data_IF_331592198042
#
_entry.id   IF_331592198042
#
_cell.length_a   1.000
_cell.length_b   1.000
_cell.length_c   1.000
_cell.angle_alpha   90.00
_cell.angle_beta   90.00
_cell.angle_gamma   90.00
#
_symmetry.space_group_name_H-M   'P 1'
#
loop_
_entity.id
_entity.type
_entity.pdbx_description
1 polymer ?
#
# COMPACT_ATOMS: atom_id res chain seq x y z
N UNK A 1 -21.02 1.81 8.78
CA UNK A 1 -22.05 2.68 8.20
C UNK A 1 -21.40 3.38 7.15
N UNK A 2 -21.81 3.57 6.10
CA UNK A 2 -20.83 4.67 5.25
C UNK A 2 -21.87 5.50 5.38
N UNK A 3 -21.08 6.74 5.30
CA UNK A 3 -21.20 8.05 5.09
C UNK A 3 -22.23 8.59 4.05
N UNK A 4 -23.60 8.85 3.60
CA UNK A 4 -24.14 8.87 2.65
C UNK A 4 -23.95 9.80 1.39
N UNK A 5 -23.49 11.05 1.60
CA UNK A 5 -23.19 12.16 1.08
C UNK A 5 -22.03 11.73 0.06
N UNK A 6 -20.71 11.31 1.24
CA UNK A 6 -19.56 10.80 0.74
C UNK A 6 -19.35 9.45 -0.38
N UNK A 7 -20.28 8.46 -0.02
CA UNK A 7 -20.70 7.28 -1.18
C UNK A 7 -21.33 7.90 -2.16
N UNK A 8 -22.65 8.66 -1.89
CA UNK A 8 -23.04 8.94 -3.35
C UNK A 8 -22.04 9.51 -4.06
N UNK A 9 -21.81 10.60 -4.16
CA UNK A 9 -20.20 11.28 -4.18
C UNK A 9 -19.40 10.25 -4.86
N UNK A 10 -18.43 9.71 -4.03
CA UNK A 10 -17.92 7.77 -4.35
C UNK A 10 -18.01 7.44 -5.72
N UNK A 11 -19.25 6.52 -5.99
CA UNK A 11 -19.44 6.08 -6.79
C UNK A 11 -20.59 6.86 -8.42
N UNK A 12 -20.61 7.85 -8.09
CA UNK A 12 -20.33 8.71 -9.05
C UNK A 12 -18.96 8.62 -9.57
N UNK A 13 -17.70 9.13 -9.21
CA UNK A 13 -17.26 9.60 -9.43
C UNK A 13 -15.65 9.29 -9.69
N UNK A 14 -15.83 8.39 -8.80
CA UNK A 14 -14.40 7.30 -8.34
C UNK A 14 -14.10 6.11 -10.02
N UNK A 15 -13.35 5.95 -10.48
CA UNK A 15 -12.91 4.98 -10.98
C UNK A 15 -11.24 4.20 -10.76
N UNK A 16 -11.06 3.04 -11.22
CA UNK A 16 -10.39 2.62 -10.88
C UNK A 16 -9.34 3.02 -12.34
N UNK A 17 -8.28 2.02 -12.18
CA UNK A 17 -6.54 2.95 -13.11
C UNK A 17 -6.55 3.94 -13.10
N UNK A 18 -5.03 3.86 -11.95
CA UNK A 18 -4.50 4.87 -12.09
C UNK A 18 -3.48 5.13 -12.83
N UNK A 19 -2.98 3.92 -13.64
CA UNK A 19 -2.17 4.51 -14.58
C UNK A 19 -1.10 4.84 -14.03
N UNK A 20 -0.92 3.92 -12.63
CA UNK A 20 0.39 4.39 -11.86
C UNK A 20 1.49 3.31 -12.37
N UNK A 21 2.88 3.42 -12.53
CA UNK A 21 3.84 3.02 -12.69
C UNK A 21 5.36 2.79 -11.98
N UNK A 22 4.95 3.94 -10.85
CA UNK A 22 6.06 4.37 -10.35
C UNK A 22 7.41 4.73 -10.55
N UNK A 23 8.65 4.75 -10.07
CA UNK A 23 10.04 4.82 -10.48
C UNK A 23 10.29 3.55 -10.89
N UNK A 24 11.71 3.45 -11.44
CA UNK A 24 12.76 2.10 -12.31
C UNK A 24 13.25 1.71 -10.88
N UNK A 25 13.00 0.28 -10.72
CA UNK A 25 13.61 -0.17 -9.55
C UNK A 25 14.93 -0.47 -9.58
N UNK A 26 15.54 -0.96 -10.70
CA UNK A 26 17.56 -0.73 -10.95
C UNK A 26 17.74 0.62 -10.36
N UNK A 27 17.19 2.24 -10.92
CA UNK A 27 17.27 3.15 -10.86
C UNK A 27 17.50 3.79 -9.08
N UNK A 28 16.23 3.11 -8.76
CA UNK A 28 16.12 3.59 -7.03
C UNK A 28 16.85 3.24 -6.39
N UNK A 29 17.37 1.55 -6.60
CA UNK A 29 18.08 0.79 -5.90
C UNK A 29 19.79 1.12 -5.72
N UNK A 30 20.08 1.55 -6.81
CA UNK A 30 21.43 2.94 -7.05
C UNK A 30 22.16 3.51 -5.23
N UNK A 31 20.69 4.21 -4.86
CA UNK A 31 20.57 4.74 -3.52
C UNK A 31 20.96 3.82 -1.82
N UNK A 32 20.66 2.44 -2.49
CA UNK A 32 20.77 1.89 -1.46
C UNK A 32 22.61 1.06 -1.04
N UNK A 33 22.98 1.22 0.33
CA UNK A 33 24.04 0.55 0.85
C UNK A 33 23.95 -0.60 -0.21
N UNK A 34 25.31 -1.62 -1.02
CA UNK A 34 25.57 -2.48 -1.88
C UNK A 34 24.41 -3.83 -1.81
N UNK A 35 23.55 -3.12 -2.41
CA UNK A 35 22.50 -4.18 -2.84
C UNK A 35 22.89 -5.07 -3.74
N UNK A 36 22.50 -6.27 -2.66
CA UNK A 36 22.60 -7.38 -3.20
C UNK A 36 21.62 -8.67 -3.21
N UNK A 37 20.32 -8.11 -3.79
CA UNK A 37 19.53 -8.73 -4.02
C UNK A 37 18.67 -8.99 -5.30
N UNK A 38 19.56 -9.13 -6.25
CA UNK A 38 19.92 -10.41 -7.38
C UNK A 38 19.22 -9.13 -8.44
N UNK A 39 18.48 -9.58 -9.53
CA UNK A 39 18.42 -8.78 -10.86
C UNK A 39 17.15 -7.57 -10.50
N UNK A 40 16.83 -6.79 -11.05
CA UNK A 40 16.06 -5.50 -10.76
C UNK A 40 15.51 -4.89 -12.51
N UNK A 41 14.05 -4.67 -12.37
CA UNK A 41 13.44 -3.96 -13.59
C UNK A 41 13.86 -2.95 -13.80
N UNK A 42 14.70 -2.50 -15.24
CA UNK A 42 15.12 -1.71 -15.89
C UNK A 42 14.04 -0.71 -16.06
N UNK A 43 12.77 -1.51 -16.71
CA UNK A 43 11.83 -0.55 -17.02
C UNK A 43 10.74 -0.08 -15.57
N UNK A 44 9.90 0.90 -15.91
CA UNK A 44 8.89 1.26 -14.88
C UNK A 44 7.52 -0.36 -15.18
N UNK A 45 7.29 -0.46 -14.23
CA UNK A 45 6.46 -1.60 -13.44
C UNK A 45 5.15 -0.74 -13.50
N UNK A 46 4.36 -1.30 -14.34
CA UNK A 46 2.30 -1.50 -14.07
C UNK A 46 2.35 -2.06 -12.44
N UNK A 47 1.16 -1.72 -11.59
CA UNK A 47 0.52 -2.59 -10.92
C UNK A 47 0.39 -3.91 -11.13
N UNK A 48 -0.08 -4.49 -12.25
CA UNK A 48 0.33 -6.06 -12.77
C UNK A 48 1.57 -6.67 -12.92
N UNK A 49 2.28 -6.00 -13.67
CA UNK A 49 3.73 -6.11 -13.73
C UNK A 49 4.53 -6.68 -12.24
N UNK A 50 4.48 -5.18 -11.69
CA UNK A 50 5.08 -5.89 -9.67
C UNK A 50 4.53 -6.60 -9.57
N UNK A 51 2.95 -6.67 -8.99
CA UNK A 51 2.73 -8.39 -8.63
C UNK A 51 2.94 -9.61 -9.49
N UNK A 52 3.87 -9.92 -10.90
CA UNK A 52 4.29 -10.65 -11.20
C UNK A 52 5.39 -10.96 -11.10
N UNK A 53 5.90 -9.89 -10.85
CA UNK A 53 7.64 -10.05 -10.44
C UNK A 53 7.66 -10.29 -8.91
N UNK A 54 6.93 -9.89 -7.91
CA UNK A 54 6.65 -10.19 -6.22
C UNK A 54 6.24 -11.70 -6.30
N UNK A 55 5.29 -12.23 -7.10
CA UNK A 55 4.69 -13.63 -7.45
C UNK A 55 5.99 -14.65 -7.61
N UNK A 56 7.06 -14.30 -8.68
CA UNK A 56 8.06 -15.31 -9.07
C UNK A 56 8.93 -15.63 -7.98
N UNK A 57 8.79 -16.62 -8.07
CA UNK A 57 10.00 -17.64 -6.37
C UNK A 57 11.46 -17.26 -6.71
N UNK A 58 12.09 -16.66 -8.13
CA UNK A 58 13.04 -16.64 -8.37
C UNK A 58 13.46 -15.20 -8.01
N UNK A 59 12.60 -14.24 -7.94
CA UNK A 59 13.06 -13.15 -7.31
C UNK A 59 13.19 -13.13 -5.75
N UNK A 60 13.96 -12.70 -5.15
CA UNK A 60 13.99 -12.61 -3.69
C UNK A 60 13.03 -11.60 -2.69
N UNK A 61 13.66 -11.63 -1.70
CA UNK A 61 12.58 -10.79 -1.01
C UNK A 61 13.42 -9.41 -1.03
N UNK A 62 14.22 -9.25 -1.27
CA UNK A 62 14.94 -8.02 -0.72
C UNK A 62 14.60 -7.56 -2.68
N UNK A 63 14.83 -7.97 -3.87
CA UNK A 63 14.52 -7.65 -4.88
C UNK A 63 13.32 -7.40 -5.13
N UNK A 64 11.87 -7.76 -4.31
CA UNK A 64 10.67 -7.37 -4.26
C UNK A 64 10.19 -6.23 -3.43
N UNK A 65 11.26 -6.25 -2.35
CA UNK A 65 11.49 -4.94 -1.92
C UNK A 65 11.31 -4.06 -2.22
N UNK A 66 12.96 -4.03 -3.00
CA UNK A 66 12.95 -2.73 -3.99
C UNK A 66 11.95 -2.53 -5.14
N UNK A 67 11.58 -3.38 -5.56
CA UNK A 67 10.37 -3.22 -6.74
C UNK A 67 9.34 -2.32 -6.04
N UNK A 68 8.93 -2.99 -5.18
CA UNK A 68 7.85 -2.17 -3.85
C UNK A 68 8.15 -0.70 -3.68
N UNK A 69 8.79 -0.69 -3.35
CA UNK A 69 9.49 0.95 -2.65
C UNK A 69 9.49 1.53 -3.50
N UNK A 70 10.75 1.28 -4.82
CA UNK A 70 10.50 2.05 -5.84
C UNK A 70 9.08 2.21 -6.34
N UNK A 71 7.84 1.61 -6.49
CA UNK A 71 6.92 1.59 -7.34
C UNK A 71 6.00 2.66 -6.40
N UNK A 72 6.00 2.42 -5.31
CA UNK A 72 5.49 3.12 -4.19
C UNK A 72 5.94 4.63 -3.94
N UNK A 73 6.85 4.81 -4.81
CA UNK A 73 7.42 6.39 -4.24
C UNK A 73 7.90 6.94 -3.08
N UNK A 74 8.79 5.55 -2.28
CA UNK A 74 9.10 5.84 -1.32
C UNK A 74 10.69 6.51 -1.09
N UNK A 75 11.28 7.51 -0.06
CA UNK A 75 12.00 8.19 -0.08
C UNK A 75 13.37 7.57 -0.07
N UNK A 76 14.70 7.88 -1.08
CA UNK A 76 15.38 6.66 -1.35
C UNK A 76 16.61 7.19 0.25
N UNK A 77 16.28 8.23 1.57
CA UNK A 77 17.00 8.04 2.68
C UNK A 77 16.06 6.82 3.16
N UNK A 78 14.57 6.85 3.95
CA UNK A 78 13.94 5.99 3.98
C UNK A 78 14.10 4.42 3.62
N UNK A 79 14.65 4.34 2.19
CA UNK A 79 15.03 3.27 1.88
C UNK A 79 16.01 2.80 2.07
N UNK A 80 17.13 3.70 2.44
CA UNK A 80 18.60 3.30 3.05
C UNK A 80 18.51 2.50 4.25
N UNK A 81 17.63 3.52 5.21
CA UNK A 81 16.95 2.99 6.62
C UNK A 81 17.06 1.90 6.71
N UNK A 82 15.48 1.62 5.93
CA UNK A 82 14.93 0.00 5.80
C UNK A 82 15.88 -0.96 5.46
N UNK A 83 16.36 -0.91 4.45
CA UNK A 83 17.77 -1.72 3.64
C UNK A 83 18.54 -1.95 4.72
N UNK A 84 19.41 -0.93 5.80
CA UNK A 84 20.04 -1.07 6.83
C UNK A 84 19.70 -2.39 8.39
N UNK A 85 18.50 -2.45 7.75
CA UNK A 85 17.56 -2.97 9.10
C UNK A 85 17.45 -4.28 8.41
N UNK A 86 17.54 -4.43 7.07
CA UNK A 86 16.81 -5.72 6.38
C UNK A 86 16.94 -7.59 7.25
N UNK A 87 17.61 -7.22 8.17
CA UNK A 87 17.69 -8.72 8.59
C UNK A 87 16.29 -8.63 9.89
N UNK A 88 15.59 -7.58 9.98
CA UNK A 88 14.34 -7.24 10.92
C UNK A 88 13.37 -7.59 9.68
N UNK A 89 13.18 -7.65 8.20
CA UNK A 89 12.13 -7.49 7.48
C UNK A 89 12.20 -8.82 6.42
N UNK A 90 13.33 -8.72 6.17
CA UNK A 90 13.23 -10.65 5.55
C UNK A 90 12.86 -11.58 5.52
N UNK A 91 12.71 -11.97 7.12
CA UNK A 91 12.31 -13.09 7.02
C UNK A 91 11.01 -12.78 7.11
N UNK A 92 9.76 -11.61 7.21
CA UNK A 92 8.51 -11.66 7.29
C UNK A 92 8.34 -11.99 5.46
N UNK A 93 9.14 -11.04 4.78
CA UNK A 93 8.59 -11.26 3.06
C UNK A 93 8.86 -12.93 2.92
N UNK A 94 9.71 -13.35 3.23
CA UNK A 94 9.62 -14.71 3.30
C UNK A 94 8.84 -15.59 3.55
N UNK A 95 8.37 -15.78 4.93
CA UNK A 95 7.50 -16.63 5.13
C UNK A 95 5.94 -16.02 4.77
N UNK A 96 5.82 -14.65 4.42
CA UNK A 96 4.73 -14.31 3.94
C UNK A 96 4.53 -15.00 2.14
N UNK A 97 6.06 -14.62 1.47
CA UNK A 97 5.79 -15.82 0.37
C UNK A 97 5.97 -17.19 0.09
N UNK A 98 6.12 -17.92 1.41
CA UNK A 98 5.89 -19.18 1.41
C UNK A 98 4.52 -19.58 2.11
N UNK A 99 3.66 -18.49 2.28
CA UNK A 99 2.47 -18.83 2.35
C UNK A 99 1.76 -18.89 3.86
N UNK A 100 2.69 -18.58 4.69
CA UNK A 100 2.61 -19.11 6.47
C UNK A 100 2.14 -17.82 7.19
N UNK A 101 1.67 -16.84 7.07
CA UNK A 101 0.57 -15.70 7.12
C UNK A 101 -0.48 -15.49 7.15
N UNK A 102 -1.19 -15.17 7.81
CA UNK A 102 -2.73 -14.15 7.37
C UNK A 102 -2.48 -12.32 7.33
N UNK A 103 -3.04 -11.66 6.43
CA UNK A 103 -2.94 -10.20 6.33
C UNK A 103 -2.58 -9.68 7.53
N UNK A 104 -3.60 -9.49 8.66
CA UNK A 104 -3.33 -9.25 10.28
C UNK A 104 -1.76 -9.65 10.55
N UNK A 105 -1.48 -11.12 10.28
CA UNK A 105 -0.03 -11.47 11.22
C UNK A 105 0.77 -10.91 10.90
N UNK A 106 0.70 -10.71 8.86
CA UNK A 106 1.88 -10.17 8.47
C UNK A 106 2.20 -9.13 8.96
N UNK A 107 0.81 -8.04 9.08
CA UNK A 107 0.92 -6.76 9.34
C UNK A 107 1.54 -6.64 10.61
N UNK A 108 1.09 -7.10 11.51
CA UNK A 108 1.82 -7.31 13.24
C UNK A 108 3.00 -7.64 13.48
N UNK A 109 3.81 -8.20 12.38
CA UNK A 109 5.09 -8.43 12.25
C UNK A 109 5.67 -7.56 11.78
N UNK A 110 5.26 -7.05 10.94
CA UNK A 110 5.66 -5.56 10.83
C UNK A 110 5.87 -4.32 11.38
N UNK A 111 4.71 -4.12 12.29
CA UNK A 111 4.24 -3.33 13.03
C UNK A 111 5.18 -3.30 14.33
N UNK A 112 5.62 -4.68 14.50
CA UNK A 112 6.52 -5.06 15.86
C UNK A 112 7.88 -5.04 15.78
N UNK A 113 8.21 -5.57 14.00
CA UNK A 113 9.82 -5.29 13.73
C UNK A 113 9.95 -3.62 14.12
N UNK A 114 9.10 -2.67 14.00
CA UNK A 114 9.99 -1.53 14.24
C UNK A 114 10.60 -0.32 13.15
N UNK A 115 10.87 -1.23 11.93
CA UNK A 115 11.92 -1.15 11.08
C UNK A 115 11.92 0.63 10.32
N UNK A 116 13.25 1.01 10.83
CA UNK A 116 13.15 2.65 10.63
C UNK A 116 13.04 2.91 9.02
N UNK A 117 12.27 4.05 8.71
CA UNK A 117 11.89 4.14 7.80
C UNK A 117 10.98 3.35 6.76
N UNK A 118 10.31 2.31 7.88
CA UNK A 118 9.25 1.56 6.97
C UNK A 118 7.97 1.50 8.18
N UNK A 119 7.11 2.50 7.62
CA UNK A 119 5.72 2.91 8.52
C UNK A 119 4.34 2.13 7.15
N UNK A 120 3.50 2.14 7.84
CA UNK A 120 2.25 1.99 7.45
C UNK A 120 1.94 1.52 5.76
N UNK A 121 2.21 2.87 5.12
CA UNK A 121 2.24 2.41 4.02
C UNK A 121 2.40 1.88 2.91
N UNK A 122 3.90 1.35 3.60
CA UNK A 122 4.93 0.72 2.74
C UNK A 122 4.64 -1.21 2.93
N UNK A 123 4.55 -1.45 4.33
CA UNK A 123 4.69 -2.66 4.51
C UNK A 123 3.33 -3.11 4.23
N UNK A 124 2.27 -2.59 3.81
CA UNK A 124 0.75 -3.03 3.43
C UNK A 124 1.06 -3.15 1.79
N UNK A 125 2.11 -2.60 1.23
CA UNK A 125 2.50 -2.75 0.06
C UNK A 125 3.21 -3.96 -0.35
N UNK A 126 3.56 -4.64 0.78
CA UNK A 126 4.44 -5.17 0.63
C UNK A 126 3.62 -6.84 0.82
N UNK A 127 2.61 -6.67 1.65
CA UNK A 127 1.77 -7.55 2.05
C UNK A 127 0.79 -7.77 0.87
N UNK A 128 0.55 -6.43 0.28
CA UNK A 128 -0.12 -6.61 -0.82
C UNK A 128 0.39 -6.81 -2.85
N UNK A 129 1.82 -6.65 -3.20
CA UNK A 129 2.36 -7.31 -3.98
C UNK A 129 2.74 -9.26 -3.68
N UNK A 130 3.47 -9.20 -2.54
CA UNK A 130 4.29 -10.27 -2.28
C UNK A 130 3.59 -11.73 -2.22
N UNK A 131 2.03 -11.20 -1.40
CA UNK A 131 1.17 -12.49 -1.22
C UNK A 131 -0.12 -12.10 -1.77
N UNK A 132 -0.56 -11.77 -3.21
CA UNK A 132 -1.94 -11.40 -3.29
C UNK A 132 -3.15 -11.94 -2.89
N UNK A 133 -2.98 -13.27 -2.55
CA UNK A 133 -4.12 -13.93 -2.09
C UNK A 133 -4.54 -13.92 -0.42
N UNK A 134 -3.68 -12.90 0.42
CA UNK A 134 -3.69 -12.30 1.44
C UNK A 134 -5.51 -11.58 1.45
N UNK A 135 -5.77 -11.09 0.61
CA UNK A 135 -6.17 -10.18 0.58
C UNK A 135 -6.61 -8.71 1.07
N UNK A 136 -4.77 -8.37 1.46
CA UNK A 136 -4.13 -7.14 2.21
C UNK A 136 -4.12 -6.02 1.06
N UNK A 137 -5.48 -5.16 1.51
CA UNK A 137 -5.45 -4.02 0.79
C UNK A 137 -4.16 -2.91 0.75
N UNK A 138 -3.66 -2.11 0.07
CA UNK A 138 -2.65 -0.80 0.71
C UNK A 138 -3.49 0.26 1.39
N UNK A 139 -2.55 0.74 2.65
CA UNK A 139 -3.13 1.32 3.43
C UNK A 139 -2.16 2.75 3.52
N UNK A 140 -2.47 3.61 2.53
CA UNK A 140 -1.83 4.77 1.90
C UNK A 140 -2.49 6.27 2.85
N UNK A 141 -1.96 7.25 2.66
CA UNK A 141 -2.34 8.08 2.92
C UNK A 141 -3.76 8.94 2.17
N UNK A 142 -4.30 8.23 0.96
CA UNK A 142 -5.07 8.46 0.46
C UNK A 142 -6.07 7.28 0.18
N UNK A 143 -5.67 6.13 0.09
CA UNK A 143 -6.93 5.26 0.82
C UNK A 143 -7.38 5.34 2.56
N UNK A 144 -5.95 5.83 2.98
CA UNK A 144 -6.58 6.46 4.49
C UNK A 144 -7.45 7.44 4.78
N UNK A 145 -7.46 8.59 4.04
CA UNK A 145 -8.22 9.69 4.24
C UNK A 145 -9.87 9.27 3.47
N UNK A 146 -9.67 8.35 2.04
CA UNK A 146 -10.96 7.93 2.12
C UNK A 146 -11.90 7.10 3.26
N UNK A 147 -11.02 6.34 3.52
CA UNK A 147 -11.88 5.31 4.22
C UNK A 147 -12.13 6.85 5.59
N UNK A 148 -11.74 7.59 6.37
CA UNK A 148 -12.19 8.65 6.75
C UNK A 148 -13.23 9.13 6.71
N UNK A 149 -13.23 9.52 5.09
CA UNK A 149 -14.62 10.36 4.94
C UNK A 149 -15.49 9.24 4.35
N UNK A 150 -15.53 8.08 3.65
CA UNK A 150 -16.37 7.12 3.11
C UNK A 150 -17.41 6.48 4.43
N UNK A 151 -16.57 6.38 5.67
CA UNK A 151 -17.04 5.77 7.30
C UNK A 151 -17.42 6.92 8.05
N UNK A 152 -18.19 6.54 8.92
CA UNK A 152 -19.07 7.51 9.99
C UNK A 152 -17.88 7.33 11.02
N UNK A 153 -17.50 5.96 11.50
CA UNK A 153 -16.83 5.61 12.14
C UNK A 153 -15.21 5.60 12.32
N UNK A 154 -14.55 5.73 12.62
CA UNK A 154 -12.87 6.29 12.76
C UNK A 154 -12.38 4.87 13.03
N UNK A 155 -12.34 4.76 11.28
CA UNK A 155 -11.24 3.00 11.58
C UNK A 155 -9.45 3.08 11.36
N UNK A 156 -9.30 4.24 10.57
CA UNK A 156 -7.93 4.55 10.66
C UNK A 156 -7.59 5.72 11.26
N UNK A 157 -6.29 6.12 11.77
CA UNK A 157 -5.71 7.46 12.70
C UNK A 157 -4.99 7.87 11.91
N UNK A 158 -5.18 9.07 11.23
CA UNK A 158 -4.54 9.98 10.61
C UNK A 158 -3.53 11.20 11.04
N UNK A 159 -2.69 11.74 10.73
CA UNK A 159 -1.55 12.67 11.55
C UNK A 159 -2.58 13.85 11.08
N UNK A 160 -2.31 15.02 11.38
CA UNK A 160 -2.93 16.39 11.21
C UNK A 160 -2.03 16.69 9.63
N UNK A 161 -0.62 16.28 9.65
CA UNK A 161 -0.28 16.16 7.88
C UNK A 161 -0.79 15.41 6.81
N UNK A 162 -1.54 14.67 7.74
CA UNK A 162 -2.21 13.66 6.47
C UNK A 162 -1.62 12.26 6.54
N UNK A 163 -0.60 11.66 7.33
CA UNK A 163 -0.13 10.65 6.92
C UNK A 163 -0.77 9.65 7.99
N UNK A 164 -0.45 8.38 7.58
CA UNK A 164 -1.24 7.29 8.45
C UNK A 164 -0.53 7.02 9.53
N UNK A 165 -0.91 7.13 10.98
CA UNK A 165 -0.13 6.69 12.16
C UNK A 165 0.79 5.78 12.12
N UNK A 166 1.57 5.38 12.49
CA UNK A 166 2.27 4.38 13.55
C UNK A 166 1.94 3.46 14.06
N UNK A 167 0.85 4.26 15.20
CA UNK A 167 0.32 3.25 16.17
C UNK A 167 -1.08 3.22 15.73
N UNK A 168 -1.43 2.87 14.41
CA UNK A 168 -2.52 1.83 13.49
C UNK A 168 -1.53 0.48 13.57
N UNK A 169 -2.30 -0.74 14.65
CA UNK A 169 -1.89 -1.74 14.39
C UNK A 169 -2.29 -2.87 13.34
N UNK A 170 -2.17 -4.00 13.96
CA UNK A 170 -2.77 -5.39 13.53
C UNK A 170 -4.36 -5.02 12.87
N UNK A 171 -4.96 -4.96 14.05
CA UNK A 171 -6.01 -4.53 14.39
C UNK A 171 -6.96 -3.40 13.48
N UNK A 172 -6.39 -2.49 13.37
CA UNK A 172 -7.05 -1.37 12.39
C UNK A 172 -6.84 -1.81 11.22
N UNK A 173 -5.49 -2.25 11.12
CA UNK A 173 -5.31 -2.58 9.72
C UNK A 173 -6.51 -3.80 9.02
N UNK A 174 -7.34 -4.67 10.22
CA UNK A 174 -8.12 -5.52 9.62
C UNK A 174 -9.13 -5.00 9.46
N UNK A 175 -9.62 -3.96 10.39
CA UNK A 175 -10.53 -3.19 10.07
C UNK A 175 -11.03 -2.40 8.79
N UNK A 176 -9.37 -1.88 8.41
CA UNK A 176 -9.26 -0.79 6.94
C UNK A 176 -9.69 -2.11 6.14
N UNK A 177 -9.21 -3.16 5.73
CA UNK A 177 -9.12 -4.34 4.82
C UNK A 177 -10.76 -4.84 5.28
N UNK A 178 -11.85 -4.82 5.82
CA UNK A 178 -12.98 -5.32 5.91
C UNK A 178 -13.78 -4.00 5.53
N UNK A 179 -13.75 -2.90 5.92
CA UNK A 179 -14.32 -1.80 5.13
C UNK A 179 -13.94 -1.46 3.80
N UNK A 180 -13.34 -1.90 2.89
CA UNK A 180 -12.42 -1.87 1.81
C UNK A 180 -13.21 -3.05 1.10
N UNK A 181 -13.63 -4.25 1.27
CA UNK A 181 -14.44 -5.00 1.18
C UNK A 181 -15.82 -5.27 1.18
N UNK A 182 -16.14 -4.23 2.34
CA UNK A 182 -17.81 -3.65 2.43
C UNK A 182 -18.08 -2.77 1.22
N UNK A 183 -17.51 -1.94 1.30
CA UNK A 183 -17.41 -1.03 0.07
C UNK A 183 -17.34 -1.56 -1.18
N UNK A 184 -16.35 -2.47 -1.27
CA UNK A 184 -16.65 -3.22 -2.75
C UNK A 184 -17.84 -4.09 -3.03
N UNK A 185 -18.56 -4.55 -2.14
CA UNK A 185 -19.67 -5.21 -2.37
C UNK A 185 -20.83 -3.91 -2.52
N UNK A 186 -20.82 -3.17 -1.71
CA UNK A 186 -22.05 -1.91 -1.83
C UNK A 186 -21.86 -1.16 -3.43
N UNK A 187 -20.52 -1.20 -4.27
CA UNK A 187 -19.94 -1.14 -5.39
C UNK A 187 -20.83 -2.04 -6.33
N UNK A 188 -20.53 -3.12 -6.03
CA UNK A 188 -20.58 -4.02 -7.09
C UNK A 188 -19.24 -4.74 -7.88
N UNK A 189 -18.49 -4.44 -6.95
CA UNK A 189 -16.38 -4.49 -7.77
C UNK A 189 -15.53 -5.06 -6.66
N UNK A 190 -14.53 -5.83 -6.95
CA UNK A 190 -13.55 -6.49 -5.88
C UNK A 190 -13.09 -5.54 -5.18
N UNK A 191 -12.47 -6.39 -4.25
CA UNK A 191 -11.57 -5.29 -3.11
C UNK A 191 -10.56 -4.41 -3.70
N UNK A 192 -9.59 -4.94 -4.63
CA UNK A 192 -8.50 -4.59 -5.31
C UNK A 192 -9.31 -3.33 -6.24
N UNK A 193 -10.17 -3.61 -6.43
CA UNK A 193 -10.91 -2.55 -8.06
C UNK A 193 -11.26 -1.50 -6.77
N UNK A 194 -12.46 -1.67 -5.60
CA UNK A 194 -12.46 -0.83 -4.81
C UNK A 194 -11.24 0.44 -4.46
N UNK A 195 -10.54 -0.34 -3.44
CA UNK A 195 -8.91 -0.44 -2.89
C UNK A 195 -8.81 1.14 -3.95
N UNK A 196 -8.38 0.46 -5.21
CA UNK A 196 -8.15 1.83 -6.56
C UNK A 196 -8.87 2.74 -6.66
N UNK A 197 -10.05 2.55 -7.03
CA UNK A 197 -11.17 3.46 -6.42
C UNK A 197 -10.65 4.40 -5.65
N UNK A 198 -10.63 4.19 -4.49
CA UNK A 198 -10.38 4.56 -3.46
C UNK A 198 -9.08 5.67 -3.50
N UNK A 199 -7.50 5.11 -3.92
CA UNK A 199 -6.50 5.58 -3.82
C UNK A 199 -6.59 6.88 -5.11
N UNK A 200 -7.49 6.20 -6.38
CA UNK A 200 -7.42 7.39 -7.49
C UNK A 200 -6.68 7.59 -8.19
N UNK A 201 -6.37 8.14 -9.35
CA UNK A 201 -5.03 8.89 -9.72
C UNK A 201 -4.50 10.40 -8.70
N UNK A 202 -3.40 10.11 -8.54
CA UNK A 202 -2.88 11.64 -8.28
C UNK A 202 -2.15 12.14 -9.17
N UNK A 203 -0.44 13.09 -8.88
CA UNK A 203 -0.09 13.80 -9.96
C UNK A 203 -0.52 14.78 -10.25
N UNK A 204 -0.21 15.88 -11.17
CA UNK A 204 -0.63 16.95 -12.15
C UNK A 204 -1.94 16.89 -12.20
N UNK A 205 -2.71 16.10 -12.74
CA UNK A 205 -4.03 15.35 -13.51
C UNK A 205 -4.49 14.81 -12.61
N UNK A 206 -5.21 14.96 -11.53
CA UNK A 206 -5.97 14.31 -10.76
C UNK A 206 -6.98 13.80 -10.60
N UNK A 207 -7.05 12.93 -10.44
CA UNK A 207 -8.81 11.74 -11.01
C UNK A 207 -10.06 12.90 -9.95
N UNK A 208 -11.47 12.87 -10.13
CA UNK A 208 -11.91 13.97 -9.86
C UNK A 208 -12.06 13.25 -8.20
N UNK A 209 -12.62 12.03 -7.70
CA UNK A 209 -12.22 11.34 -6.13
C UNK A 209 -11.39 11.79 -5.54
N UNK A 210 -10.27 11.59 -5.78
CA UNK A 210 -8.80 12.41 -5.45
C UNK A 210 -8.37 14.06 -5.32
N UNK A 211 -9.49 14.72 -5.93
CA UNK A 211 -10.14 15.90 -5.83
C UNK A 211 -11.00 16.59 -4.41
N UNK A 212 -11.95 15.45 -4.84
CA UNK A 212 -12.86 15.55 -3.92
C UNK A 212 -12.30 15.33 -2.42
N UNK A 213 -12.00 13.86 -2.17
CA UNK A 213 -11.06 13.93 -0.90
C UNK A 213 -10.06 14.99 -0.33
N UNK A 214 -9.52 15.88 -1.10
CA UNK A 214 -8.48 16.38 -0.81
C UNK A 214 -9.45 17.98 -0.49
N UNK A 215 -10.39 18.28 -0.80
CA UNK A 215 -11.14 19.56 -0.62
C UNK A 215 -12.16 19.17 0.66
N UNK A 216 -12.90 17.74 1.07
CA UNK A 216 -13.50 17.44 1.85
C UNK A 216 -12.89 17.09 2.91
N UNK A 217 -11.51 16.18 3.16
CA UNK A 217 -11.03 15.89 4.31
C UNK A 217 -10.57 17.14 5.19
N UNK A 218 -10.82 17.66 6.17
CA UNK A 218 -10.60 17.82 7.60
C UNK A 218 -9.84 17.53 8.15
N UNK A 219 -8.33 17.97 8.38
CA UNK A 219 -7.31 17.03 8.92
C UNK A 219 -7.72 17.73 10.61
#
# INVERSE_FOLDING_TARGET
>A
MVHDTHFAEFTRIAQPNSGWTGAISARWALALPSYDGGPLPVGRLTRQELRAFCSDTANSAEACFVACMAWGGMNRSHGRDAWSERAKWVPIVERMRAGGLCRAEAYRRFHNAAVMGLGPAYYTKLIFFTRPELDGFILDQWTGKSVSLLFTAPIVTITAAGWVRRANDALVYQRYCEAVEHLAAEVGVTGEVAEEMMFSRGGKLKHAWRQYVRTNWAA
#
